data_IF_284932036106
#
_entry.id   IF_284932036106
#
_cell.length_a   1.000
_cell.length_b   1.000
_cell.length_c   1.000
_cell.angle_alpha   90.00
_cell.angle_beta   90.00
_cell.angle_gamma   90.00
#
_symmetry.space_group_name_H-M   'P 1'
#
loop_
_entity.id
_entity.type
_entity.pdbx_description
1 polymer ?
#
# COMPACT_ATOMS: atom_id res chain seq x y z
N UNK A 1 25.09 -4.59 -6.35
CA UNK A 1 24.70 -5.19 -7.67
C UNK A 1 24.09 -6.10 -8.11
N UNK A 2 24.78 -7.44 -7.71
CA UNK A 2 24.01 -8.30 -7.55
C UNK A 2 22.46 -8.59 -7.23
N UNK A 3 22.13 -8.40 -5.99
CA UNK A 3 20.80 -8.72 -5.61
C UNK A 3 19.93 -7.43 -5.92
N UNK A 4 19.94 -6.08 -6.67
CA UNK A 4 19.02 -5.81 -7.41
C UNK A 4 19.27 -6.57 -9.32
N UNK A 5 19.91 -7.67 -9.66
CA UNK A 5 19.55 -7.94 -10.80
C UNK A 5 20.59 -7.31 -11.75
N UNK A 6 21.22 -6.12 -11.54
CA UNK A 6 22.42 -5.39 -12.04
C UNK A 6 24.09 -6.29 -12.24
N UNK A 7 24.17 -6.84 -12.03
CA UNK A 7 25.84 -7.80 -11.89
C UNK A 7 25.93 -7.97 -13.18
N UNK A 8 25.65 -8.48 -14.33
CA UNK A 8 25.74 -8.98 -15.58
C UNK A 8 26.05 -7.42 -16.68
N UNK A 9 25.08 -6.85 -16.39
CA UNK A 9 25.71 -5.61 -17.26
C UNK A 9 26.17 -4.25 -16.46
N UNK A 10 26.98 -4.64 -15.94
CA UNK A 10 28.25 -3.99 -14.70
C UNK A 10 29.35 -2.97 -15.53
N UNK A 11 29.21 -3.69 -16.53
CA UNK A 11 30.43 -2.79 -17.74
C UNK A 11 29.99 -2.58 -18.97
N UNK A 12 28.31 -2.25 -18.99
CA UNK A 12 27.59 -1.68 -19.85
C UNK A 12 27.64 0.32 -19.47
N UNK A 13 28.05 0.88 -20.43
CA UNK A 13 27.93 2.59 -20.30
C UNK A 13 26.56 3.04 -19.27
N UNK A 14 26.29 3.23 -18.52
CA UNK A 14 25.31 3.51 -18.02
C UNK A 14 24.11 4.95 -18.88
N UNK A 15 24.46 5.25 -19.67
CA UNK A 15 23.65 5.82 -20.69
C UNK A 15 22.86 5.25 -21.56
N UNK A 16 22.87 3.47 -21.95
CA UNK A 16 22.61 2.14 -22.39
C UNK A 16 21.43 1.41 -21.41
N UNK A 17 21.63 2.06 -20.38
CA UNK A 17 21.16 1.67 -19.23
C UNK A 17 18.93 1.76 -19.51
N UNK A 18 18.47 0.62 -18.96
CA UNK A 18 17.09 0.81 -19.58
C UNK A 18 16.77 1.81 -18.14
N UNK A 19 15.35 2.67 -18.30
CA UNK A 19 15.24 3.37 -17.25
C UNK A 19 14.78 2.83 -15.74
N UNK A 20 14.37 1.18 -15.17
CA UNK A 20 14.29 0.53 -14.68
C UNK A 20 15.60 -0.25 -13.55
N UNK A 21 16.96 -0.03 -14.88
CA UNK A 21 18.39 -0.12 -14.39
C UNK A 21 18.98 0.95 -14.30
N UNK A 22 18.80 2.43 -14.36
CA UNK A 22 19.03 3.46 -14.11
C UNK A 22 18.45 3.78 -12.30
N UNK A 23 17.28 3.38 -12.47
CA UNK A 23 16.76 3.80 -10.99
C UNK A 23 17.19 2.86 -10.04
N UNK A 24 17.68 1.45 -10.53
CA UNK A 24 18.48 0.22 -9.79
C UNK A 24 19.49 0.71 -9.40
N UNK A 25 20.08 1.28 -10.18
CA UNK A 25 22.02 1.49 -10.23
C UNK A 25 21.27 2.71 -8.73
N UNK A 26 20.83 3.99 -9.30
CA UNK A 26 20.68 4.85 -8.06
C UNK A 26 20.30 4.48 -6.65
N UNK A 27 19.64 3.55 -6.67
CA UNK A 27 19.20 2.90 -5.07
C UNK A 27 20.36 1.99 -4.65
N UNK A 28 21.31 2.16 -5.29
CA UNK A 28 22.70 0.92 -4.85
C UNK A 28 23.49 2.02 -4.42
N UNK A 29 23.29 3.35 -5.51
CA UNK A 29 24.45 4.47 -5.25
C UNK A 29 24.33 4.98 -3.43
N UNK A 30 22.95 5.16 -3.61
CA UNK A 30 21.82 5.99 -2.13
C UNK A 30 22.51 5.35 -1.21
N UNK A 31 22.83 3.91 -1.25
CA UNK A 31 23.05 2.88 -0.01
C UNK A 31 24.72 2.71 0.24
N UNK A 32 25.24 2.96 -0.76
CA UNK A 32 26.82 2.00 -0.64
C UNK A 32 27.39 2.93 0.01
N UNK A 33 27.28 4.35 0.72
CA UNK A 33 27.65 5.03 1.97
C UNK A 33 27.35 4.47 3.61
N UNK A 34 26.31 3.43 3.32
CA UNK A 34 26.16 3.26 4.68
C UNK A 34 25.36 4.34 5.36
N UNK A 35 23.96 5.28 4.93
CA UNK A 35 23.95 6.29 5.46
C UNK A 35 22.82 5.70 7.02
N UNK A 36 23.03 6.70 7.84
CA UNK A 36 21.94 6.57 8.42
C UNK A 36 20.64 7.06 8.76
N UNK A 37 20.10 8.02 7.08
CA UNK A 37 18.77 8.35 6.70
C UNK A 37 19.08 8.01 5.41
N UNK A 38 18.11 6.93 4.49
CA UNK A 38 17.95 6.68 3.33
C UNK A 38 16.79 7.82 2.65
N UNK A 39 17.43 8.48 2.09
CA UNK A 39 15.62 9.54 1.31
C UNK A 39 15.58 8.49 -0.19
N UNK A 40 14.64 8.31 -0.72
CA UNK A 40 13.87 7.57 -1.59
C UNK A 40 13.34 8.06 -2.51
N UNK A 41 13.15 8.62 -3.42
CA UNK A 41 11.60 9.69 -4.34
C UNK A 41 11.86 8.21 -5.50
N UNK A 42 10.51 7.91 -5.47
CA UNK A 42 10.06 7.35 -6.35
C UNK A 42 10.63 5.77 -7.08
N UNK A 43 11.28 4.90 -5.92
CA UNK A 43 12.32 4.33 -6.04
C UNK A 43 11.82 2.99 -6.66
N UNK A 44 10.24 2.20 -6.83
CA UNK A 44 10.19 1.37 -7.30
C UNK A 44 9.14 1.60 -8.44
N UNK A 45 8.92 2.95 -8.79
CA UNK A 45 8.23 3.16 -9.62
C UNK A 45 8.55 2.91 -11.15
N UNK A 46 8.01 2.44 -11.80
CA UNK A 46 8.29 1.33 -13.73
C UNK A 46 9.57 0.58 -13.16
N UNK A 47 9.19 -0.12 -12.73
CA UNK A 47 10.11 -1.19 -12.23
C UNK A 47 8.73 -2.09 -12.40
N UNK A 48 9.24 -3.90 -12.80
CA UNK A 48 8.56 -4.88 -12.84
C UNK A 48 8.15 -5.34 -10.96
N UNK A 49 7.02 -6.50 -11.44
CA UNK A 49 6.93 -6.67 -10.09
C UNK A 49 7.56 -7.27 -8.99
N UNK A 50 8.92 -8.24 -9.97
CA UNK A 50 9.80 -8.78 -9.31
C UNK A 50 10.73 -7.96 -8.83
N UNK A 51 11.57 -7.05 -9.28
CA UNK A 51 12.38 -5.97 -9.30
C UNK A 51 11.88 -4.80 -8.00
N UNK A 52 10.77 -4.26 -8.04
CA UNK A 52 9.87 -3.99 -7.37
C UNK A 52 9.97 -4.75 -5.85
N UNK A 53 9.80 -5.90 -5.87
CA UNK A 53 9.73 -7.10 -4.52
C UNK A 53 11.17 -6.50 -4.11
N UNK A 54 12.58 -7.09 -4.76
CA UNK A 54 13.69 -6.96 -4.39
C UNK A 54 14.33 -5.69 -3.61
N UNK A 55 13.69 -4.31 -3.89
CA UNK A 55 14.00 -3.30 -3.81
C UNK A 55 12.89 -3.18 -2.33
N UNK A 56 12.09 -3.38 -2.47
CA UNK A 56 11.15 -3.17 -1.06
C UNK A 56 11.73 -4.12 -0.14
N UNK A 57 12.41 -5.28 -0.42
CA UNK A 57 12.81 -6.35 0.55
C UNK A 57 14.09 -5.79 1.34
N UNK A 58 14.81 -5.25 0.22
CA UNK A 58 16.12 -4.74 0.71
C UNK A 58 15.79 -3.14 1.35
N UNK A 59 15.07 -2.35 1.61
CA UNK A 59 14.59 -1.84 2.81
C UNK A 59 13.86 -2.05 3.03
N UNK A 60 12.95 -2.38 3.50
CA UNK A 60 12.57 -3.64 4.50
C UNK A 60 13.64 -3.82 5.43
N UNK A 61 14.63 -4.50 5.08
CA UNK A 61 16.36 -5.11 5.67
C UNK A 61 16.75 -3.96 6.38
N UNK A 62 17.10 -3.16 5.56
CA UNK A 62 17.68 -1.97 6.15
C UNK A 62 17.51 -1.05 7.09
N UNK A 63 15.74 -1.27 7.30
CA UNK A 63 15.21 -0.76 8.09
C UNK A 63 15.19 -1.66 9.37
N UNK A 64 14.96 -2.58 9.92
CA UNK A 64 15.02 -3.59 10.59
C UNK A 64 16.39 -3.89 11.48
N UNK A 65 17.27 -3.12 10.23
CA UNK A 65 18.96 -2.67 10.99
C UNK A 65 18.76 -2.08 11.83
N UNK A 66 18.00 -1.14 11.80
CA UNK A 66 18.06 0.39 12.64
C UNK A 66 18.11 1.72 11.73
N UNK A 67 18.23 1.57 10.34
CA UNK A 67 18.28 2.66 9.59
C UNK A 67 16.72 3.42 9.53
N UNK A 68 17.06 4.59 8.69
CA UNK A 68 15.69 5.46 8.86
C UNK A 68 15.61 6.05 7.29
N UNK A 69 13.88 5.36 7.12
CA UNK A 69 13.87 5.18 5.53
C UNK A 69 12.71 6.33 5.57
N UNK A 70 13.41 7.66 4.65
CA UNK A 70 12.34 8.28 4.06
C UNK A 70 11.73 8.30 2.58
N UNK A 71 10.81 7.73 2.53
CA UNK A 71 10.09 7.67 0.67
C UNK A 71 8.96 8.48 0.70
N UNK A 72 9.76 8.77 -0.40
CA UNK A 72 8.32 9.73 -1.49
C UNK A 72 7.61 8.57 -2.21
N UNK A 73 6.16 8.53 -2.29
CA UNK A 73 5.61 7.63 -3.31
C UNK A 73 4.67 7.92 -3.88
N UNK A 74 3.79 7.87 -4.41
CA UNK A 74 1.91 7.59 -5.14
C UNK A 74 1.72 5.80 -5.07
N UNK A 75 2.47 5.46 -4.76
CA UNK A 75 2.44 4.01 -5.05
C UNK A 75 1.60 3.76 -3.41
N UNK A 76 0.36 3.58 -3.37
CA UNK A 76 0.02 3.47 -1.47
C UNK A 76 0.18 1.74 -1.38
N UNK A 77 0.18 0.95 -2.55
CA UNK A 77 0.80 -0.25 -1.83
C UNK A 77 2.04 -0.74 -1.24
N UNK A 78 3.01 0.52 -1.78
CA UNK A 78 4.00 0.24 -1.36
C UNK A 78 4.07 1.05 0.03
N UNK A 79 3.34 2.35 0.44
CA UNK A 79 3.07 2.61 1.51
C UNK A 79 2.63 2.45 2.51
N UNK A 80 1.72 1.19 2.27
CA UNK A 80 1.19 0.25 3.12
C UNK A 80 1.92 -0.74 3.41
N UNK A 81 2.84 -1.27 2.76
CA UNK A 81 4.12 -2.25 3.13
C UNK A 81 5.15 -2.11 3.85
N UNK A 82 5.81 -1.02 3.37
CA UNK A 82 6.92 -0.45 3.51
C UNK A 82 6.57 0.62 4.88
N UNK A 83 5.88 1.92 5.19
CA UNK A 83 5.89 2.84 6.09
C UNK A 83 5.15 2.58 7.81
N UNK A 84 5.66 2.71 8.51
CA UNK A 84 5.65 2.55 10.00
C UNK A 84 4.47 3.64 9.97
N UNK A 85 4.69 5.02 9.33
CA UNK A 85 3.94 6.19 9.28
C UNK A 85 3.79 7.45 7.92
N UNK A 86 2.89 7.53 7.98
CA UNK A 86 2.72 8.18 6.25
C UNK A 86 2.14 9.51 6.95
N UNK A 87 2.96 10.65 5.77
CA UNK A 87 2.56 12.39 5.97
C UNK A 87 1.66 12.59 4.31
N UNK A 88 0.68 12.94 4.48
CA UNK A 88 0.00 13.41 2.95
C UNK A 88 0.57 14.68 2.76
N UNK A 89 0.91 15.05 1.34
CA UNK A 89 1.51 16.27 1.16
C UNK A 89 0.84 16.73 0.42
N UNK A 90 0.06 18.02 0.47
CA UNK A 90 -0.93 18.18 -0.71
C UNK A 90 -0.62 19.88 -0.89
N UNK A 91 -1.10 20.59 -1.79
CA UNK A 91 -0.96 21.87 -2.01
C UNK A 91 0.88 22.38 -1.57
N UNK A 92 2.03 21.45 -1.33
CA UNK A 92 2.92 21.84 -0.62
C UNK A 92 2.85 21.70 0.73
N UNK A 93 2.68 21.43 1.30
CA UNK A 93 1.74 21.48 2.95
C UNK A 93 1.70 19.90 3.31
N UNK A 94 1.86 19.22 4.25
CA UNK A 94 1.43 18.11 5.16
C UNK A 94 0.10 18.55 6.07
N UNK A 95 -0.58 18.07 5.90
CA UNK A 95 -1.96 17.78 6.29
C UNK A 95 -2.18 16.34 7.28
N UNK A 96 -1.74 15.45 7.03
CA UNK A 96 -2.20 14.60 7.86
C UNK A 96 -0.94 13.45 8.21
N UNK A 97 -0.41 13.14 10.03
CA UNK A 97 1.43 12.17 9.84
C UNK A 97 -0.14 11.15 10.74
N UNK A 98 0.05 10.34 10.50
CA UNK A 98 -0.20 8.77 11.32
C UNK A 98 0.20 7.75 10.83
N UNK A 99 -0.29 6.29 11.24
CA UNK A 99 -0.04 5.44 10.88
C UNK A 99 -0.92 4.58 10.07
N UNK A 100 -0.53 3.85 8.40
CA UNK A 100 -1.76 3.36 7.98
C UNK A 100 -2.86 2.98 8.53
N UNK A 101 -2.75 1.94 9.52
CA UNK A 101 -3.86 1.30 10.37
C UNK A 101 -4.85 2.51 11.35
N UNK A 102 -3.81 3.39 11.60
CA UNK A 102 -5.09 4.53 12.44
C UNK A 102 -6.04 5.25 10.70
N UNK A 103 -4.86 5.64 10.29
CA UNK A 103 -5.60 6.12 8.87
C UNK A 103 -6.62 5.65 8.25
N UNK A 104 -6.40 4.04 8.13
CA UNK A 104 -7.92 3.33 8.08
C UNK A 104 -8.77 3.10 8.48
N UNK A 105 -8.58 3.51 10.03
CA UNK A 105 -9.49 3.55 10.90
C UNK A 105 -10.09 4.51 11.10
N UNK A 106 -9.71 6.02 10.88
CA UNK A 106 -9.98 6.92 10.80
C UNK A 106 -11.26 7.43 9.17
N UNK A 107 -10.71 7.04 8.51
CA UNK A 107 -11.60 7.20 6.83
C UNK A 107 -12.08 5.76 6.50
N UNK A 108 -11.93 5.06 7.20
CA UNK A 108 -12.48 3.34 6.83
C UNK A 108 -13.85 3.57 6.62
N UNK A 109 -14.79 2.66 6.17
CA UNK A 109 -15.86 2.50 6.63
C UNK A 109 -16.37 1.47 7.79
N UNK A 110 -17.26 1.38 8.76
CA UNK A 110 -17.78 0.91 9.47
C UNK A 110 -18.93 0.13 9.06
N UNK A 111 -18.65 -0.76 8.19
CA UNK A 111 -19.82 -1.22 7.58
C UNK A 111 -19.39 -2.93 7.36
N UNK A 112 -19.94 -4.13 7.24
CA UNK A 112 -19.77 -5.48 6.88
C UNK A 112 -20.80 -5.64 5.62
N UNK A 113 -20.52 -6.12 4.66
CA UNK A 113 -21.08 -6.75 3.37
C UNK A 113 -21.13 -8.11 3.29
N UNK A 114 -22.37 -8.64 3.51
CA UNK A 114 -22.37 -9.84 3.64
C UNK A 114 -23.35 -10.35 2.24
N UNK A 115 -22.70 -11.52 1.55
CA UNK A 115 -23.38 -12.35 0.36
C UNK A 115 -23.86 -13.22 0.50
N UNK A 116 -24.82 -13.92 0.56
CA UNK A 116 -25.62 -14.76 0.49
C UNK A 116 -26.48 -15.06 -0.64
N UNK A 117 -26.78 -16.67 -0.75
CA UNK A 117 -27.87 -17.28 -1.88
C UNK A 117 -29.47 -16.84 -1.19
N UNK A 118 -30.26 -16.16 -2.45
CA UNK A 118 -31.50 -16.04 -2.09
C UNK A 118 -32.24 -16.48 -3.73
N UNK A 119 -33.12 -17.02 -3.75
CA UNK A 119 -33.76 -17.53 -4.94
C UNK A 119 -33.01 -18.41 -6.17
N UNK A 120 -32.05 -18.66 -5.52
CA UNK A 120 -30.89 -19.35 -6.62
C UNK A 120 -29.71 -18.61 -7.40
N UNK A 121 -29.96 -17.09 -7.26
CA UNK A 121 -28.86 -16.11 -7.20
C UNK A 121 -28.08 -15.92 -6.29
N UNK A 122 -26.99 -14.85 -5.89
CA UNK A 122 -26.01 -14.33 -5.37
C UNK A 122 -26.75 -12.84 -4.82
N UNK A 123 -26.63 -12.54 -3.71
CA UNK A 123 -28.07 -11.05 -3.05
C UNK A 123 -26.54 -10.78 -2.25
N UNK A 124 -26.50 -9.59 -2.13
CA UNK A 124 -25.38 -9.18 -1.05
C UNK A 124 -26.13 -7.64 -0.24
N UNK A 125 -25.92 -7.59 1.18
CA UNK A 125 -26.52 -6.87 1.74
C UNK A 125 -24.87 -6.11 2.78
N UNK A 126 -25.69 -4.64 3.23
CA UNK A 126 -24.42 -4.08 3.58
C UNK A 126 -24.97 -3.39 5.05
N UNK A 127 -24.34 -3.99 6.14
CA UNK A 127 -24.70 -3.95 7.72
C UNK A 127 -23.46 -2.78 8.34
N UNK A 128 -23.56 -1.54 9.07
CA UNK A 128 -23.16 -0.90 10.17
C UNK A 128 -22.32 -1.90 11.11
N UNK A 129 -21.33 -1.92 11.45
CA UNK A 129 -20.43 -2.62 12.43
C UNK A 129 -20.57 -1.97 13.74
N UNK A 130 -21.20 -1.38 13.96
CA UNK A 130 -21.66 -0.38 15.53
C UNK A 130 -23.35 -1.71 15.67
N UNK A 131 -23.60 -2.18 16.74
CA UNK A 131 -23.97 -2.47 16.91
C UNK A 131 -24.79 -3.85 15.88
N UNK A 132 -23.52 -4.35 15.29
CA UNK A 132 -23.91 -5.51 14.40
C UNK A 132 -24.48 -6.72 14.55
N UNK A 133 -24.17 -7.29 15.83
CA UNK A 133 -24.50 -8.32 16.65
C UNK A 133 -25.68 -8.14 17.28
N UNK A 134 -26.68 -7.10 17.34
CA UNK A 134 -28.16 -6.80 17.73
C UNK A 134 -28.74 -7.17 16.49
N UNK A 135 -28.31 -6.79 15.03
CA UNK A 135 -28.99 -6.45 13.98
C UNK A 135 -30.06 -7.68 13.65
N UNK A 136 -31.19 -7.45 13.80
CA UNK A 136 -32.18 -8.77 13.67
C UNK A 136 -32.36 -9.30 11.95
N UNK A 137 -31.88 -8.23 10.87
CA UNK A 137 -31.96 -8.45 9.80
C UNK A 137 -30.17 -9.79 9.44
N UNK A 138 -29.27 -9.00 9.93
CA UNK A 138 -27.90 -9.63 10.08
C UNK A 138 -28.15 -10.63 10.33
N UNK A 139 -28.56 -11.06 12.06
CA UNK A 139 -29.00 -12.18 11.79
C UNK A 139 -29.65 -13.02 11.80
N UNK A 140 -30.47 -12.98 11.25
CA UNK A 140 -31.60 -13.04 10.03
C UNK A 140 -30.97 -13.91 9.23
N UNK A 141 -30.53 -13.07 8.12
CA UNK A 141 -29.48 -13.70 6.97
C UNK A 141 -28.59 -14.39 7.18
N UNK A 142 -27.69 -14.68 8.45
CA UNK A 142 -26.97 -15.48 9.00
C UNK A 142 -27.10 -17.19 9.41
N UNK A 143 -28.81 -16.73 10.07
CA UNK A 143 -29.71 -18.55 10.72
C UNK A 143 -29.77 -18.61 9.41
N UNK A 144 -30.36 -17.86 8.56
CA UNK A 144 -31.58 -18.66 7.97
C UNK A 144 -31.39 -18.75 6.24
N UNK A 145 -30.33 -18.05 5.62
CA UNK A 145 -29.50 -18.14 4.26
C UNK A 145 -28.10 -18.80 4.09
N UNK A 146 -28.02 -19.17 3.27
CA UNK A 146 -26.46 -19.92 2.66
C UNK A 146 -25.77 -18.80 2.57
N UNK A 147 -24.58 -18.83 3.64
CA UNK A 147 -23.49 -17.41 3.46
C UNK A 147 -22.24 -17.94 2.56
N UNK A 148 -22.23 -16.76 1.40
CA UNK A 148 -21.10 -17.47 0.37
C UNK A 148 -20.04 -16.10 0.93
N UNK A 149 -20.17 -15.18 1.40
CA UNK A 149 -18.70 -14.27 2.01
C UNK A 149 -19.58 -13.30 3.01
N UNK A 150 -18.98 -13.18 3.84
CA UNK A 150 -18.57 -12.04 4.79
C UNK A 150 -17.29 -10.73 4.46
N UNK A 151 -17.50 -9.33 4.51
CA UNK A 151 -16.41 -8.76 4.09
C UNK A 151 -16.09 -7.95 5.36
N UNK A 152 -15.24 -7.22 5.74
CA UNK A 152 -15.26 -5.79 6.51
C UNK A 152 -15.32 -4.58 5.62
N UNK A 153 -16.04 -3.92 5.85
CA UNK A 153 -15.91 -2.41 4.49
C UNK A 153 -14.59 -1.34 4.79
N UNK A 154 -13.21 -2.16 4.44
CA UNK A 154 -12.30 -1.73 4.64
C UNK A 154 -12.30 -0.49 3.37
N UNK A 155 -11.40 0.36 3.76
CA UNK A 155 -10.56 1.36 3.08
C UNK A 155 -9.59 1.15 2.78
N UNK A 156 -9.42 1.04 1.02
CA UNK A 156 -7.83 1.15 0.72
C UNK A 156 -7.25 2.10 0.79
N UNK A 157 -6.07 2.73 0.64
CA UNK A 157 -5.16 3.84 1.17
C UNK A 157 -5.15 4.27 -0.17
N UNK A 158 -5.47 4.09 -1.25
CA UNK A 158 -5.64 4.50 -2.66
C UNK A 158 -7.17 5.70 -2.27
N UNK A 159 -8.06 4.68 -1.79
CA UNK A 159 -9.49 6.14 -1.27
C UNK A 159 -8.53 6.85 -0.21
N UNK A 160 -7.97 6.59 1.02
CA UNK A 160 -7.94 7.14 1.41
C UNK A 160 -7.01 8.61 0.92
N UNK A 161 -6.00 8.31 0.35
CA UNK A 161 -5.73 9.36 -0.47
C UNK A 161 -6.49 10.24 -1.78
N UNK A 162 -7.35 9.93 -2.22
CA UNK A 162 -8.62 10.53 -3.11
C UNK A 162 -9.31 11.00 -1.91
N UNK A 163 -9.55 10.67 -1.04
CA UNK A 163 -10.50 11.78 0.10
C UNK A 163 -9.29 12.87 0.59
N UNK A 164 -7.91 12.44 0.75
CA UNK A 164 -7.45 13.77 1.16
C UNK A 164 -6.73 14.91 -0.15
N UNK A 165 -6.41 14.32 -0.91
CA UNK A 165 -6.51 14.93 -1.81
C UNK A 165 -7.20 15.66 -3.01
N UNK A 166 -8.53 15.53 -2.81
CA UNK A 166 -9.73 16.03 -3.00
C UNK A 166 -9.69 15.81 -5.03
N UNK A 167 -8.86 14.58 -5.26
CA UNK A 167 -8.48 14.75 -6.55
C UNK A 167 -8.89 13.32 -7.50
N UNK A 168 -10.11 13.72 -8.11
CA UNK A 168 -10.64 12.35 -8.63
C UNK A 168 -9.57 11.53 -9.48
N UNK A 169 -9.78 10.59 -9.28
CA UNK A 169 -8.31 10.12 -10.16
C UNK A 169 -9.83 9.91 -11.69
N UNK A 170 -8.72 10.72 -12.95
CA UNK A 170 -9.21 10.38 -13.60
C UNK A 170 -9.24 9.08 -14.67
#
# INVERSE_FOLDING_TARGET
>A
MERVGLWEDRNIKVGEYSKGMKVRLNFVRAMLNNPRVLFLDEVTNGLDPTNARIIKDIISEYRDQGGTVFLSTHLMNDVEQLCDRIAFCVDGELHEISTPRDLKLKYGKREVKVEYRENGATTSALFPLEGIGMNNQFQAILKNKEIETIHSGETSMEDIFIIMTGVDLK
#
